data_IF_547086812302
#
_entry.id   IF_547086812302
#
_cell.length_a   1.000
_cell.length_b   1.000
_cell.length_c   1.000
_cell.angle_alpha   90.00
_cell.angle_beta   90.00
_cell.angle_gamma   90.00
#
_symmetry.space_group_name_H-M   'P 1'
#
loop_
_entity.id
_entity.type
_entity.pdbx_description
1 polymer ?
#
# COMPACT_ATOMS: atom_id res chain seq x y z
N UNK A 1 48.75 4.94 -56.26
CA UNK A 1 46.95 4.86 -56.37
C UNK A 1 46.54 3.40 -55.84
N UNK A 2 45.36 3.51 -54.53
CA UNK A 2 45.05 2.16 -54.13
C UNK A 2 45.58 1.67 -52.99
N UNK A 3 46.03 2.04 -52.03
CA UNK A 3 45.78 1.54 -50.44
C UNK A 3 44.38 0.82 -50.37
N UNK A 4 44.72 -0.47 -49.73
CA UNK A 4 43.30 -0.84 -49.56
C UNK A 4 42.71 -0.72 -48.59
N UNK A 5 41.82 -0.04 -47.86
CA UNK A 5 41.07 0.24 -46.48
C UNK A 5 40.42 -0.99 -45.61
N UNK A 6 41.24 -1.79 -44.63
CA UNK A 6 40.81 -2.70 -43.96
C UNK A 6 39.85 -2.32 -43.51
N UNK A 7 38.17 -2.47 -43.08
CA UNK A 7 37.62 -2.19 -42.67
C UNK A 7 38.03 -3.39 -41.30
N UNK A 8 38.12 -2.67 -40.39
CA UNK A 8 38.16 -3.41 -38.95
C UNK A 8 36.60 -3.62 -38.58
N UNK A 9 36.10 -4.73 -38.68
CA UNK A 9 34.82 -4.62 -37.82
C UNK A 9 34.88 -5.38 -36.69
N UNK A 10 35.10 -4.30 -35.46
CA UNK A 10 35.05 -4.80 -34.01
C UNK A 10 33.61 -5.16 -34.03
N UNK A 11 33.61 -6.60 -33.79
CA UNK A 11 32.67 -7.68 -32.98
C UNK A 11 32.71 -7.33 -31.94
N UNK A 12 31.53 -6.35 -31.37
CA UNK A 12 31.70 -5.89 -29.81
C UNK A 12 30.42 -7.21 -29.52
N UNK A 13 31.16 -8.72 -29.59
CA UNK A 13 30.96 -8.83 -28.16
C UNK A 13 30.03 -8.56 -27.20
N UNK A 14 28.44 -7.96 -27.55
CA UNK A 14 27.44 -7.95 -26.31
C UNK A 14 27.30 -9.67 -25.10
N UNK A 15 28.54 -9.56 -24.71
CA UNK A 15 27.83 -10.48 -23.11
C UNK A 15 26.79 -9.98 -23.32
N UNK A 16 25.24 -10.29 -23.61
CA UNK A 16 24.35 -10.58 -22.70
C UNK A 16 24.55 -11.02 -21.80
N UNK A 17 24.84 -10.87 -20.82
CA UNK A 17 24.39 -11.46 -19.38
C UNK A 17 22.96 -10.89 -19.55
N UNK A 18 22.44 -12.41 -19.74
CA UNK A 18 21.16 -12.73 -19.24
C UNK A 18 21.53 -12.25 -17.32
N UNK A 19 21.00 -11.51 -16.98
CA UNK A 19 20.64 -11.22 -15.41
C UNK A 19 19.76 -12.01 -15.28
N UNK A 20 19.72 -13.20 -15.02
CA UNK A 20 18.76 -13.88 -14.15
C UNK A 20 18.48 -13.76 -12.83
N UNK A 21 17.78 -12.39 -13.02
CA UNK A 21 17.34 -11.84 -11.53
C UNK A 21 16.85 -13.18 -10.69
N UNK A 22 17.75 -13.06 -10.12
CA UNK A 22 17.28 -14.12 -8.72
C UNK A 22 15.99 -13.65 -7.95
N UNK A 23 15.14 -14.35 -8.63
CA UNK A 23 13.72 -13.69 -7.97
C UNK A 23 13.61 -14.60 -6.58
N UNK A 24 13.62 -14.53 -5.19
CA UNK A 24 13.45 -14.82 -4.22
C UNK A 24 11.53 -14.82 -3.86
N UNK A 25 10.79 -16.18 -3.85
CA UNK A 25 10.02 -16.30 -3.87
C UNK A 25 9.51 -16.33 -2.49
N UNK A 26 9.00 -15.42 -1.41
CA UNK A 26 9.34 -15.23 -0.02
C UNK A 26 7.37 -16.04 0.13
N UNK A 27 7.47 -17.07 1.37
CA UNK A 27 6.29 -17.43 1.86
C UNK A 27 5.92 -16.33 2.74
N UNK A 28 4.15 -15.72 2.67
CA UNK A 28 4.17 -15.05 3.54
C UNK A 28 4.04 -13.51 3.16
N UNK A 29 4.72 -12.98 2.19
CA UNK A 29 4.27 -11.98 1.50
C UNK A 29 3.08 -11.60 1.08
N UNK A 30 2.45 -10.26 1.65
CA UNK A 30 1.53 -9.66 1.16
C UNK A 30 1.52 -8.45 0.51
N UNK A 31 0.55 -8.12 -0.42
CA UNK A 31 1.09 -7.10 -1.32
C UNK A 31 0.87 -5.48 -0.34
N UNK A 32 1.41 -4.52 -0.47
CA UNK A 32 1.34 -3.41 -0.16
C UNK A 32 -0.18 -2.91 -0.02
N UNK A 33 -0.68 -2.58 1.55
CA UNK A 33 -1.99 -1.34 1.07
C UNK A 33 -2.01 -0.10 0.78
N UNK A 34 -1.72 -0.05 -1.14
CA UNK A 34 -1.19 0.99 -1.65
C UNK A 34 -2.32 1.46 -1.75
N UNK A 35 -3.87 1.27 -1.83
CA UNK A 35 -4.96 2.53 -1.39
C UNK A 35 -5.48 2.98 -0.19
N UNK A 36 -5.21 1.83 1.57
CA UNK A 36 -4.84 3.00 2.10
C UNK A 36 -4.05 3.54 2.33
N UNK A 37 -3.00 3.79 2.24
CA UNK A 37 -1.52 4.64 2.25
C UNK A 37 -1.87 5.77 1.15
N UNK A 38 -2.72 5.56 0.27
CA UNK A 38 -3.34 6.67 -1.34
C UNK A 38 -4.13 7.68 -0.02
N UNK A 39 -5.43 7.02 0.18
CA UNK A 39 -6.40 7.68 1.18
C UNK A 39 -6.07 7.99 2.28
N UNK A 40 -5.18 7.82 3.23
CA UNK A 40 -4.52 8.39 4.02
C UNK A 40 -3.47 9.49 3.56
N UNK A 41 -2.79 9.75 2.54
CA UNK A 41 -2.44 11.09 1.88
C UNK A 41 -3.42 12.02 1.53
N UNK A 42 -4.06 11.27 1.04
CA UNK A 42 -5.38 12.60 0.21
C UNK A 42 -6.28 13.09 1.16
N UNK A 43 -6.56 12.51 2.22
CA UNK A 43 -7.21 12.78 3.14
C UNK A 43 -6.72 13.78 4.35
N UNK A 44 -4.75 14.00 4.34
CA UNK A 44 -4.19 14.69 5.11
C UNK A 44 -3.91 16.31 4.40
N UNK A 45 -4.09 15.84 2.89
CA UNK A 45 -4.09 16.80 1.77
C UNK A 45 -5.59 17.93 2.33
N UNK A 46 -6.16 17.10 2.71
CA UNK A 46 -7.75 18.30 2.56
C UNK A 46 -7.39 18.75 4.04
N UNK A 47 -6.97 18.39 5.07
CA UNK A 47 -6.50 19.50 6.33
C UNK A 47 -5.35 19.20 6.74
N UNK A 48 -4.64 20.34 6.92
CA UNK A 48 -3.32 20.07 7.62
C UNK A 48 -2.96 21.34 8.36
N UNK A 49 -2.39 20.91 9.36
CA UNK A 49 -1.99 21.99 10.59
C UNK A 49 -0.58 22.86 10.82
N UNK A 50 0.48 22.23 9.84
CA UNK A 50 1.82 22.14 9.99
C UNK A 50 2.47 21.05 8.26
N UNK A 51 3.77 21.96 8.35
CA UNK A 51 4.21 22.28 6.93
C UNK A 51 4.93 20.29 6.71
N UNK A 52 4.76 19.34 7.98
CA UNK A 52 5.50 18.18 7.79
C UNK A 52 4.38 17.48 7.10
N UNK A 53 3.42 17.38 8.18
CA UNK A 53 1.90 16.69 7.66
C UNK A 53 1.99 16.97 5.88
N UNK A 54 2.15 18.01 5.74
CA UNK A 54 1.91 18.38 4.07
C UNK A 54 2.48 17.60 3.19
N UNK A 55 4.16 18.29 3.45
CA UNK A 55 5.39 17.50 2.78
C UNK A 55 5.16 15.63 3.14
N UNK A 56 4.99 15.01 3.86
CA UNK A 56 4.61 13.84 4.01
C UNK A 56 3.54 13.13 3.26
N UNK A 57 2.14 14.04 2.81
CA UNK A 57 1.35 13.38 2.04
C UNK A 57 1.12 14.47 0.96
N UNK A 58 2.18 14.81 0.27
CA UNK A 58 2.67 15.27 -1.05
C UNK A 58 3.48 14.12 -1.46
N UNK A 59 4.46 14.02 -0.83
CA UNK A 59 5.54 13.12 -1.31
C UNK A 59 5.32 11.92 -1.37
N UNK A 60 3.95 11.35 -0.43
CA UNK A 60 3.37 10.09 -0.30
C UNK A 60 2.74 9.57 -1.62
N UNK A 61 1.92 10.33 -2.02
CA UNK A 61 1.34 10.98 -3.57
C UNK A 61 1.96 10.81 -4.86
N UNK A 62 3.08 11.57 -4.49
CA UNK A 62 4.14 11.20 -5.75
C UNK A 62 4.91 9.75 -6.11
N UNK A 63 5.50 9.05 -4.63
CA UNK A 63 5.84 7.93 -4.84
C UNK A 63 4.78 6.97 -5.13
N UNK A 64 3.48 6.76 -5.07
CA UNK A 64 2.50 6.27 -5.55
C UNK A 64 1.91 6.60 -7.09
N UNK A 65 2.83 7.44 -7.54
CA UNK A 65 2.26 8.00 -9.44
C UNK A 65 1.57 9.09 -9.20
N UNK A 66 0.91 9.54 -8.32
CA UNK A 66 -0.20 10.74 -8.50
C UNK A 66 0.21 11.89 -8.63
N UNK A 67 0.60 12.72 -9.07
CA UNK A 67 1.42 14.32 -9.20
C UNK A 67 0.60 14.72 -8.58
N UNK A 68 1.01 15.61 -7.11
CA UNK A 68 0.41 16.80 -6.39
C UNK A 68 0.24 17.89 -7.14
N UNK A 69 -1.10 18.60 -6.72
CA UNK A 69 -0.90 20.18 -7.30
C UNK A 69 -0.17 21.03 -6.77
N UNK A 70 0.31 21.73 -7.78
CA UNK A 70 0.91 22.98 -7.72
C UNK A 70 0.15 23.98 -6.90
N UNK A 71 -0.70 24.10 -6.88
CA UNK A 71 -1.08 25.27 -5.52
C UNK A 71 -0.95 24.95 -4.32
N UNK A 72 -0.36 23.69 -3.91
CA UNK A 72 0.17 23.67 -2.10
C UNK A 72 1.17 24.42 -1.98
N UNK A 73 1.98 24.91 -3.12
CA UNK A 73 3.09 25.88 -2.90
C UNK A 73 3.03 27.33 -1.97
N UNK A 74 1.45 27.90 -2.22
CA UNK A 74 1.46 28.76 -1.46
C UNK A 74 1.40 28.92 0.11
N UNK A 75 0.93 27.14 0.45
CA UNK A 75 0.71 26.93 1.76
C UNK A 75 1.90 26.59 2.38
N UNK A 76 2.60 26.10 1.67
CA UNK A 76 4.05 25.95 2.18
C UNK A 76 4.61 26.82 2.76
N UNK A 77 4.69 27.78 1.61
CA UNK A 77 5.55 29.45 2.29
C UNK A 77 4.78 29.91 3.47
N UNK A 78 3.74 29.49 3.66
CA UNK A 78 2.82 30.50 4.56
C UNK A 78 3.27 29.23 5.67
N UNK A 79 3.35 28.23 5.62
CA UNK A 79 3.27 27.22 7.25
C UNK A 79 4.85 27.37 7.36
N UNK A 80 5.98 27.63 6.77
CA UNK A 80 7.24 26.69 6.69
C UNK A 80 7.87 27.96 8.15
N UNK A 81 8.27 27.36 9.30
CA UNK A 81 9.00 28.55 10.19
C UNK A 81 10.13 28.56 10.00
N UNK A 82 10.65 29.30 9.42
CA UNK A 82 12.09 30.39 9.18
C UNK A 82 12.98 30.04 10.06
N UNK A 83 12.84 30.16 11.67
CA UNK A 83 13.57 29.45 12.94
C UNK A 83 13.82 28.13 12.70
N UNK A 84 13.12 27.47 12.40
CA UNK A 84 13.26 25.68 13.00
C UNK A 84 13.83 25.13 11.60
N UNK A 85 15.19 24.47 11.60
CA UNK A 85 15.47 23.54 10.64
C UNK A 85 14.62 22.16 10.42
N UNK A 86 14.07 21.68 11.00
CA UNK A 86 12.98 20.67 10.63
C UNK A 86 11.66 21.25 9.51
N UNK A 87 11.16 22.73 10.55
CA UNK A 87 10.54 22.65 9.17
C UNK A 87 10.70 23.35 7.66
N UNK A 88 11.86 23.98 7.82
CA UNK A 88 12.69 24.67 6.57
C UNK A 88 12.73 22.86 5.67
N UNK A 89 13.57 22.13 6.35
CA UNK A 89 13.44 20.63 5.27
C UNK A 89 11.97 20.00 5.17
N UNK A 90 11.05 20.40 5.84
CA UNK A 90 9.67 19.52 5.35
C UNK A 90 9.46 20.93 4.32
N UNK A 91 9.75 22.01 4.37
CA UNK A 91 9.19 22.83 3.26
C UNK A 91 10.25 22.52 1.83
N UNK A 92 11.40 22.50 1.96
CA UNK A 92 12.33 22.36 1.04
C UNK A 92 11.76 20.59 0.14
N UNK A 93 11.61 19.58 0.93
CA UNK A 93 11.25 18.60 0.37
C UNK A 93 9.71 18.24 -0.53
N UNK A 94 8.82 19.21 0.34
CA UNK A 94 7.46 18.99 -0.38
C UNK A 94 7.26 20.05 -1.36
N UNK A 95 8.38 21.57 -1.67
CA UNK A 95 8.67 21.99 -2.99
C UNK A 95 9.29 21.19 -4.00
N UNK A 96 10.11 20.36 -3.76
CA UNK A 96 10.71 19.94 -4.84
C UNK A 96 9.58 18.67 -5.38
N UNK A 97 8.60 18.30 -4.56
CA UNK A 97 7.88 16.92 -5.24
C UNK A 97 6.61 18.05 -5.98
N UNK A 98 6.55 19.16 -6.05
CA UNK A 98 6.01 20.11 -6.96
C UNK A 98 6.67 20.13 -8.17
N UNK A 99 5.75 20.55 -9.42
CA UNK A 99 6.63 20.99 -10.71
C UNK A 99 6.90 22.36 -10.95
N UNK A 100 6.17 23.53 -9.55
CA UNK A 100 6.46 24.93 -9.96
C UNK A 100 6.90 25.29 -8.70
N UNK A 101 6.76 24.97 -7.77
CA UNK A 101 7.31 25.61 -6.65
C UNK A 101 8.78 26.02 -6.50
N UNK A 102 9.13 27.37 -6.42
CA UNK A 102 10.70 27.54 -5.86
C UNK A 102 10.51 28.38 -4.62
N UNK A 103 11.63 27.93 -3.77
CA UNK A 103 11.53 28.45 -2.22
C UNK A 103 13.15 29.35 -2.59
N UNK A 104 12.93 31.14 -2.10
CA UNK A 104 14.24 31.55 -1.60
C UNK A 104 15.36 31.18 -1.23
N UNK A 105 16.40 30.77 -1.64
CA UNK A 105 17.63 30.15 -0.68
C UNK A 105 18.23 31.52 0.39
N UNK A 106 17.78 32.57 -0.06
CA UNK A 106 18.02 33.54 0.44
C UNK A 106 17.48 33.63 2.09
N UNK A 107 16.25 33.16 2.45
CA UNK A 107 14.96 32.98 3.21
C UNK A 107 15.60 32.13 4.49
N UNK A 108 16.71 30.87 3.64
CA UNK A 108 16.77 29.58 4.89
C UNK A 108 18.60 30.01 4.89
N UNK A 109 19.10 30.55 4.18
CA UNK A 109 21.09 30.65 4.14
C UNK A 109 20.94 30.55 5.29
N UNK A 110 20.88 31.84 5.95
CA UNK A 110 21.78 31.63 7.73
C UNK A 110 20.74 30.61 9.23
N UNK A 111 19.89 30.13 8.52
CA UNK A 111 19.66 29.05 9.30
C UNK A 111 20.07 27.65 9.50
N UNK A 112 20.10 27.24 8.25
CA UNK A 112 21.07 26.29 6.95
C UNK A 112 22.41 26.26 7.72
N UNK A 113 22.83 27.41 7.55
CA UNK A 113 24.53 27.70 7.69
C UNK A 113 24.78 27.32 9.26
N UNK A 114 24.18 27.96 10.04
CA UNK A 114 24.38 28.34 11.29
C UNK A 114 24.10 26.58 11.64
N UNK A 115 22.98 26.34 11.50
CA UNK A 115 22.71 24.66 12.17
C UNK A 115 23.70 23.52 11.96
N UNK A 116 24.43 23.53 10.46
CA UNK A 116 25.83 23.15 10.10
C UNK A 116 27.00 23.15 11.00
N UNK A 117 27.66 24.87 11.19
CA UNK A 117 28.60 25.33 12.19
C UNK A 117 28.09 25.00 13.44
N UNK A 118 27.40 24.68 14.01
CA UNK A 118 27.13 24.56 15.59
C UNK A 118 27.18 23.36 15.87
N UNK A 119 27.92 23.41 17.02
CA UNK A 119 28.19 22.69 18.11
C UNK A 119 26.87 21.57 18.55
N UNK A 120 26.10 22.23 18.91
CA UNK A 120 24.91 21.74 19.62
C UNK A 120 24.04 21.01 18.93
N UNK A 121 23.98 20.89 17.34
CA UNK A 121 22.80 20.80 16.23
C UNK A 121 23.31 18.67 16.40
N UNK A 122 22.06 18.32 16.47
CA UNK A 122 22.44 16.79 16.70
C UNK A 122 22.28 16.60 15.11
N UNK A 123 22.20 14.72 14.59
CA UNK A 123 22.61 14.23 13.49
C UNK A 123 21.49 14.25 12.67
N UNK A 124 20.33 14.67 13.32
CA UNK A 124 19.02 14.69 12.14
C UNK A 124 18.75 16.56 11.84
N UNK A 125 19.21 17.01 12.53
CA UNK A 125 19.03 18.79 12.36
C UNK A 125 20.19 18.94 11.05
N UNK A 126 21.55 17.82 11.38
CA UNK A 126 22.91 18.61 10.20
C UNK A 126 21.86 17.29 8.98
N UNK A 127 21.40 16.80 9.05
CA UNK A 127 20.87 15.75 7.99
C UNK A 127 19.75 17.30 7.34
N UNK A 128 18.41 17.38 8.51
CA UNK A 128 17.43 18.72 7.75
C UNK A 128 18.41 19.78 6.91
N UNK A 129 19.49 19.83 7.21
CA UNK A 129 20.19 21.07 6.92
C UNK A 129 20.92 20.83 5.22
N UNK A 130 21.42 19.87 5.36
CA UNK A 130 22.31 19.47 4.21
C UNK A 130 21.13 19.33 3.31
N UNK A 131 19.86 18.06 3.23
CA UNK A 131 18.93 18.08 2.48
C UNK A 131 18.18 19.76 1.95
N UNK A 132 18.58 20.50 3.24
CA UNK A 132 17.49 21.63 2.92
C UNK A 132 18.37 22.48 1.71
N UNK A 133 19.65 22.41 2.19
CA UNK A 133 21.05 22.81 1.18
C UNK A 133 20.85 22.68 -0.45
N UNK A 134 20.67 21.10 -0.15
CA UNK A 134 20.84 20.44 -1.96
C UNK A 134 19.04 21.16 -2.59
N UNK A 135 18.40 20.72 -2.23
CA UNK A 135 16.98 21.19 -2.32
C UNK A 135 16.60 22.98 -2.90
N UNK A 136 17.78 23.11 -2.31
CA UNK A 136 17.81 25.10 -2.71
C UNK A 136 19.03 25.05 -3.11
N UNK A 137 19.70 24.54 -3.46
CA UNK A 137 21.53 24.29 -4.39
C UNK A 137 22.19 25.46 -3.72
N UNK A 138 22.14 25.56 -2.13
CA UNK A 138 23.10 26.12 -1.59
C UNK A 138 24.35 25.33 -1.21
N UNK A 139 25.50 25.34 -1.48
CA UNK A 139 26.53 24.98 -1.51
C UNK A 139 27.65 25.10 -0.06
N UNK A 140 27.38 24.24 0.31
CA UNK A 140 27.97 23.69 1.75
C UNK A 140 29.00 22.94 1.63
N UNK A 141 30.55 23.33 2.49
CA UNK A 141 31.59 22.51 2.57
C UNK A 141 31.40 21.23 3.13
N UNK A 142 31.64 20.37 2.41
CA UNK A 142 31.53 18.63 2.56
C UNK A 142 31.91 18.33 3.64
N UNK A 143 33.55 19.04 4.10
CA UNK A 143 34.59 19.25 5.00
C UNK A 143 33.92 19.21 6.11
N UNK A 144 33.32 20.07 6.47
CA UNK A 144 32.48 20.69 8.31
C UNK A 144 31.75 19.53 7.92
N UNK A 145 30.49 19.20 7.39
CA UNK A 145 29.60 18.21 7.17
C UNK A 145 30.19 16.83 7.87
N UNK A 146 31.09 16.58 7.05
CA UNK A 146 31.98 15.04 7.51
C UNK A 146 32.76 15.15 9.07
N UNK A 147 33.23 16.10 9.29
CA UNK A 147 33.99 16.62 10.41
C UNK A 147 32.72 16.85 11.58
N UNK A 148 31.72 17.27 11.95
CA UNK A 148 30.47 17.29 12.06
C UNK A 148 29.97 16.10 12.89
N UNK A 149 29.22 15.33 11.22
CA UNK A 149 29.05 13.91 11.73
C UNK A 149 30.18 13.01 12.29
N UNK A 150 31.43 13.17 11.70
CA UNK A 150 32.16 12.27 12.39
C UNK A 150 32.38 12.40 14.50
N UNK A 151 32.19 13.99 14.77
CA UNK A 151 31.99 13.98 16.33
C UNK A 151 30.75 13.76 16.77
N UNK A 152 29.56 13.62 16.16
CA UNK A 152 28.44 13.25 16.83
C UNK A 152 28.40 11.69 16.59
N UNK A 153 28.80 10.83 15.89
CA UNK A 153 29.28 9.61 16.09
C UNK A 153 30.02 8.85 17.36
N UNK A 154 30.80 9.49 17.78
CA UNK A 154 31.24 9.39 19.35
C UNK A 154 30.48 9.69 20.19
N UNK A 155 29.38 10.04 19.91
CA UNK A 155 28.62 10.60 21.05
C UNK A 155 27.09 10.18 21.00
N UNK A 156 26.62 9.94 19.86
CA UNK A 156 25.27 9.16 19.69
C UNK A 156 25.26 7.78 18.43
N UNK A 157 25.81 7.06 18.45
CA UNK A 157 25.88 5.86 17.81
C UNK A 157 24.62 5.02 17.50
N UNK A 158 23.61 5.24 18.01
CA UNK A 158 21.61 5.15 17.67
C UNK A 158 21.93 4.72 16.58
N UNK A 159 21.11 3.46 16.15
CA UNK A 159 20.74 3.28 14.89
C UNK A 159 19.87 4.50 14.12
N UNK A 160 19.24 5.15 14.53
CA UNK A 160 18.70 6.02 13.43
C UNK A 160 19.78 7.49 13.78
N UNK A 161 20.51 8.00 14.35
CA UNK A 161 21.48 8.58 14.24
C UNK A 161 22.37 8.02 13.32
N UNK A 162 22.60 7.10 12.80
CA UNK A 162 23.58 6.20 12.17
C UNK A 162 22.40 6.49 10.42
N UNK A 163 21.58 6.27 10.38
CA UNK A 163 20.77 6.21 9.29
C UNK A 163 20.58 7.44 8.75
N UNK A 164 20.43 8.82 9.68
CA UNK A 164 20.09 9.87 9.76
C UNK A 164 21.78 10.12 8.51
N UNK A 165 23.01 10.61 9.28
CA UNK A 165 24.41 10.26 8.75
C UNK A 165 24.62 9.71 7.31
N UNK A 166 24.39 8.19 6.82
CA UNK A 166 24.24 8.41 5.97
C UNK A 166 23.56 8.09 4.65
N UNK A 167 22.07 9.34 4.74
CA UNK A 167 21.46 9.91 3.76
C UNK A 167 21.67 11.41 3.67
N UNK A 168 22.46 11.80 4.30
CA UNK A 168 23.70 12.73 4.40
C UNK A 168 24.57 12.66 2.97
N UNK A 169 25.12 11.62 2.84
CA UNK A 169 25.99 10.91 2.08
C UNK A 169 27.53 10.31 2.72
N UNK A 170 27.38 11.11 4.11
CA UNK A 170 28.42 10.20 5.31
C UNK A 170 28.75 9.12 5.52
N UNK A 171 29.55 8.13 4.83
CA UNK A 171 29.73 6.48 5.33
C UNK A 171 30.25 6.63 6.21
N UNK A 172 29.61 6.90 7.45
CA UNK A 172 30.05 6.74 8.75
C UNK A 172 30.26 5.35 9.36
N UNK A 173 29.31 3.89 8.39
CA UNK A 173 29.06 2.64 8.43
C UNK A 173 28.93 1.94 6.85
N UNK A 174 29.63 0.90 6.78
CA UNK A 174 29.02 0.27 5.30
C UNK A 174 27.61 -0.35 6.03
N UNK A 175 26.99 -0.19 4.85
CA UNK A 175 25.52 -0.66 4.98
C UNK A 175 25.39 -1.72 5.65
N UNK A 176 25.99 -3.52 5.46
CA UNK A 176 26.24 -4.64 5.54
C UNK A 176 26.12 -4.12 7.07
N UNK A 177 26.77 -3.23 8.14
CA UNK A 177 27.28 -3.69 9.03
C UNK A 177 26.04 -3.19 9.87
N UNK A 178 25.01 -2.37 9.29
CA UNK A 178 23.88 -1.74 9.74
C UNK A 178 22.87 -2.47 9.35
N UNK A 179 23.20 -3.14 8.36
CA UNK A 179 22.12 -4.63 8.41
C UNK A 179 22.19 -5.51 9.57
N UNK A 180 23.79 -6.19 9.70
CA UNK A 180 23.76 -6.67 10.73
C UNK A 180 23.29 -6.59 11.97
N UNK A 181 23.28 -4.93 12.01
CA UNK A 181 22.19 -4.36 13.78
C UNK A 181 21.26 -4.59 13.57
N UNK A 182 19.98 -5.15 12.77
CA UNK A 182 19.27 -5.52 12.62
C UNK A 182 18.41 -7.01 13.35
N UNK A 183 17.63 -6.32 14.46
CA UNK A 183 16.77 -7.39 15.43
C UNK A 183 16.44 -8.68 14.42
N UNK A 184 16.96 -9.79 14.70
CA UNK A 184 15.94 -11.03 13.60
C UNK A 184 14.82 -11.67 14.81
N UNK A 185 13.45 -12.13 13.99
CA UNK A 185 12.42 -12.34 14.91
C UNK A 185 11.89 -13.63 13.89
N UNK A 186 11.65 -14.57 14.55
CA UNK A 186 11.77 -16.36 14.26
C UNK A 186 12.43 -16.66 13.09
N UNK A 187 13.38 -15.86 12.69
CA UNK A 187 14.12 -16.06 10.96
C UNK A 187 13.55 -15.37 10.24
N UNK A 188 12.32 -14.74 10.34
CA UNK A 188 11.32 -14.37 9.35
C UNK A 188 11.82 -12.93 8.81
N UNK A 189 11.97 -11.86 10.17
CA UNK A 189 11.58 -10.62 9.83
C UNK A 189 12.81 -10.46 10.60
N UNK A 190 13.05 -8.73 9.77
CA UNK A 190 14.35 -7.85 10.21
C UNK A 190 13.25 -6.47 10.52
N UNK A 191 13.81 -6.14 11.81
CA UNK A 191 13.74 -4.61 12.34
C UNK A 191 15.00 -4.10 12.82
N UNK A 192 14.65 -2.71 13.54
CA UNK A 192 15.69 -2.69 14.44
C UNK A 192 14.77 -1.68 15.68
N UNK A 193 15.45 -1.61 16.97
CA UNK A 193 14.81 -0.74 17.80
C UNK A 193 14.53 0.29 17.54
N UNK A 194 13.29 0.98 18.04
CA UNK A 194 12.35 2.13 17.43
C UNK A 194 11.18 1.56 16.19
N UNK A 195 11.47 0.58 15.77
CA UNK A 195 10.31 -0.04 15.56
C UNK A 195 9.97 0.70 13.93
N UNK A 196 8.83 0.48 13.24
CA UNK A 196 8.81 1.15 11.62
C UNK A 196 9.32 2.18 10.98
N UNK A 197 9.54 3.64 12.20
CA UNK A 197 9.93 4.85 11.19
C UNK A 197 11.29 4.48 11.10
N UNK A 198 12.24 4.17 13.07
CA UNK A 198 13.27 3.66 12.50
C UNK A 198 13.71 2.90 11.67
N UNK A 199 13.22 1.66 11.08
CA UNK A 199 13.52 0.74 10.30
C UNK A 199 13.16 1.15 8.64
N UNK A 200 12.04 1.93 8.30
CA UNK A 200 12.26 2.11 6.97
C UNK A 200 12.70 3.31 7.07
N UNK A 201 13.51 4.32 7.70
CA UNK A 201 14.42 5.11 7.55
C UNK A 201 15.93 4.75 6.96
N UNK A 202 16.24 3.89 8.04
CA UNK A 202 17.52 3.22 7.76
C UNK A 202 17.11 2.37 6.79
N UNK A 203 16.30 1.60 6.21
CA UNK A 203 15.87 0.93 5.21
C UNK A 203 16.47 1.74 4.07
N UNK A 204 15.31 2.79 3.89
CA UNK A 204 15.27 3.92 2.58
C UNK A 204 16.79 3.99 2.40
N UNK A 205 17.67 4.76 3.64
CA UNK A 205 18.91 5.30 3.42
C UNK A 205 19.98 4.24 2.74
N UNK A 206 19.67 3.45 2.67
CA UNK A 206 20.58 2.01 2.30
C UNK A 206 20.81 2.40 0.72
N UNK A 207 19.47 2.15 0.05
CA UNK A 207 19.06 2.52 -1.59
C UNK A 207 19.31 3.90 -1.48
N UNK A 208 19.32 5.07 -1.06
CA UNK A 208 19.46 6.72 -1.38
C UNK A 208 21.22 6.18 -1.55
N UNK A 209 21.89 6.29 -0.94
CA UNK A 209 23.21 5.69 -0.84
C UNK A 209 23.58 5.24 -2.26
N UNK A 210 22.97 3.84 -2.42
CA UNK A 210 23.77 2.82 -3.41
C UNK A 210 22.85 4.01 -4.72
N UNK A 211 21.89 4.35 -5.01
CA UNK A 211 20.90 5.25 -6.08
C UNK A 211 22.07 6.43 -6.17
N UNK A 212 22.72 7.45 -5.35
CA UNK A 212 23.68 8.45 -5.33
C UNK A 212 24.72 8.23 -5.86
N UNK A 213 25.28 6.70 -5.17
CA UNK A 213 26.83 6.18 -5.78
C UNK A 213 26.59 5.32 -7.44
N UNK A 214 25.63 5.22 -7.82
CA UNK A 214 25.36 4.91 -9.06
C UNK A 214 25.49 3.34 -8.90
N UNK A 215 25.40 2.63 -8.25
CA UNK A 215 25.42 1.48 -7.48
C UNK A 215 24.18 0.49 -6.84
N UNK A 216 24.20 -0.62 -7.56
CA UNK A 216 23.04 -1.46 -6.74
C UNK A 216 23.20 -1.90 -5.59
N UNK A 217 22.62 -2.25 -4.58
CA UNK A 217 22.45 -2.19 -3.08
C UNK A 217 22.76 -3.55 -2.94
N UNK A 218 23.97 -3.44 -1.93
CA UNK A 218 24.71 -5.00 -1.74
C UNK A 218 24.06 -5.70 -0.59
N UNK A 219 22.72 -6.03 -0.55
CA UNK A 219 22.43 -6.84 0.34
C UNK A 219 21.88 -8.10 0.37
N UNK A 220 22.36 -8.82 1.22
CA UNK A 220 21.63 -10.31 0.81
C UNK A 220 20.07 -10.51 0.66
N UNK A 221 20.09 -11.34 -0.36
CA UNK A 221 18.62 -11.31 -1.24
C UNK A 221 17.60 -11.93 0.34
N UNK A 222 17.75 -12.92 0.99
CA UNK A 222 17.24 -13.17 2.28
C UNK A 222 16.76 -12.54 3.40
N UNK A 223 18.39 -11.65 3.47
CA UNK A 223 18.02 -9.78 4.21
C UNK A 223 16.77 -8.91 3.68
N UNK A 224 16.86 -8.78 2.98
CA UNK A 224 15.62 -7.95 1.87
C UNK A 224 14.31 -8.69 2.23
N UNK A 225 13.96 -10.29 1.69
CA UNK A 225 12.61 -10.52 2.43
C UNK A 225 12.47 -10.40 3.52
N UNK A 226 13.33 -10.66 4.44
CA UNK A 226 12.85 -10.43 5.76
C UNK A 226 12.48 -8.84 6.15
N UNK A 227 13.43 -7.85 5.77
CA UNK A 227 12.54 -6.56 5.79
C UNK A 227 11.66 -6.44 5.09
N UNK A 228 11.12 -7.33 4.03
CA UNK A 228 10.11 -6.66 2.97
C UNK A 228 8.86 -7.60 4.11
N UNK A 229 9.24 -8.77 4.59
CA UNK A 229 7.88 -9.62 5.28
C UNK A 229 7.68 -8.65 6.66
N UNK A 230 8.84 -7.79 7.60
CA UNK A 230 8.45 -6.77 8.98
C UNK A 230 7.36 -5.55 7.84
N UNK A 231 7.42 -5.13 6.90
CA UNK A 231 7.11 -4.04 6.43
C UNK A 231 5.05 -4.34 5.49
N UNK A 232 5.44 -6.04 5.12
CA UNK A 232 3.89 -6.35 4.95
C UNK A 232 2.92 -6.60 6.21
N UNK A 233 3.81 -6.76 7.26
CA UNK A 233 3.16 -6.69 8.45
C UNK A 233 2.49 -5.53 8.81
N UNK A 234 3.18 -4.89 8.64
CA UNK A 234 1.79 -2.75 8.81
C UNK A 234 1.34 -2.43 7.33
N UNK A 235 0.17 -3.03 7.72
CA UNK A 235 -1.07 -2.97 7.11
C UNK A 235 -1.60 -1.64 7.51
N UNK A 236 -1.39 -1.09 8.86
CA UNK A 236 -1.82 0.08 9.22
C UNK A 236 -0.79 0.76 9.57
N UNK A 237 -0.45 2.14 9.89
CA UNK A 237 0.67 3.27 9.74
C UNK A 237 0.08 4.17 10.38
N UNK A 238 -0.13 4.60 11.64
CA UNK A 238 -0.59 5.71 12.42
C UNK A 238 0.12 7.00 11.69
N UNK A 239 1.49 7.21 11.62
CA UNK A 239 1.93 8.82 11.60
C UNK A 239 1.95 8.62 9.76
N UNK A 240 1.75 10.04 9.51
CA UNK A 240 2.08 10.53 7.74
C UNK A 240 3.32 10.03 7.63
N UNK A 241 4.50 10.07 8.54
CA UNK A 241 5.92 9.98 8.29
C UNK A 241 6.30 8.92 8.28
N UNK A 242 5.65 7.37 8.93
CA UNK A 242 5.72 6.41 9.01
C UNK A 242 4.94 5.70 7.35
N UNK A 243 4.21 6.12 7.28
CA UNK A 243 3.05 5.96 5.69
C UNK A 243 4.05 6.20 4.40
N UNK A 244 4.47 7.35 4.65
CA UNK A 244 5.44 7.91 3.46
C UNK A 244 7.16 7.33 3.44
N UNK A 245 7.66 6.80 4.74
CA UNK A 245 8.70 6.12 4.33
C UNK A 245 8.21 4.36 4.22
N UNK A 246 7.26 4.07 4.70
CA UNK A 246 6.95 2.65 4.01
C UNK A 246 6.36 2.80 3.01
N UNK A 247 5.95 3.56 2.35
CA UNK A 247 5.56 3.67 0.40
C UNK A 247 6.92 3.51 -0.13
N UNK A 248 7.41 4.42 0.56
CA UNK A 248 9.25 4.67 -0.24
C UNK A 248 10.08 3.47 0.07
N UNK A 249 9.84 2.42 0.90
CA UNK A 249 10.62 1.33 1.20
C UNK A 249 9.96 -0.11 0.26
N UNK A 250 8.62 0.00 0.21
CA UNK A 250 8.25 -0.53 -0.57
C UNK A 250 8.66 -0.49 -2.12
N UNK A 251 8.13 1.03 -2.52
CA UNK A 251 8.88 0.99 -4.06
C UNK A 251 10.18 0.76 -4.13
N UNK A 252 11.23 1.15 -3.28
CA UNK A 252 12.67 0.84 -3.74
C UNK A 252 12.64 -0.80 -3.52
N UNK A 253 12.07 -1.79 -2.80
CA UNK A 253 11.99 -3.31 -3.22
C UNK A 253 11.61 -3.63 -4.19
N UNK A 254 10.05 -3.03 -4.92
CA UNK A 254 9.41 -3.36 -6.28
C UNK A 254 10.56 -2.43 -7.41
N UNK A 255 11.10 -1.74 -7.34
CA UNK A 255 11.98 -1.46 -8.31
C UNK A 255 13.69 -1.64 -8.69
N UNK A 256 13.74 -2.89 -7.20
CA UNK A 256 14.58 -3.20 -7.34
C UNK A 256 15.10 -4.17 -8.27
N UNK A 257 15.54 -4.62 -9.65
CA UNK A 257 15.33 -5.73 -10.54
C UNK A 257 16.17 -7.03 -10.23
N UNK A 258 17.34 -6.89 -9.33
CA UNK A 258 18.31 -7.60 -9.07
C UNK A 258 17.49 -8.79 -8.13
N UNK A 259 17.14 -8.36 -7.04
CA UNK A 259 16.47 -9.04 -5.94
C UNK A 259 15.08 -8.38 -5.29
N UNK A 260 14.05 -8.28 -6.64
CA UNK A 260 12.95 -7.71 -6.27
C UNK A 260 12.01 -8.70 -5.72
N UNK A 261 11.78 -8.54 -4.65
CA UNK A 261 10.27 -9.74 -3.67
C UNK A 261 9.16 -10.01 -4.48
N UNK A 262 8.86 -11.08 -4.21
CA UNK A 262 7.82 -11.49 -5.78
C UNK A 262 6.53 -12.14 -4.63
N UNK A 263 5.35 -11.46 -4.54
CA UNK A 263 4.22 -11.56 -3.76
C UNK A 263 3.15 -12.42 -4.74
N UNK A 264 3.02 -14.09 -3.99
CA UNK A 264 1.60 -14.86 -4.39
C UNK A 264 0.99 -14.74 -3.77
N UNK A 265 -0.38 -14.09 -4.61
CA UNK A 265 -1.47 -14.32 -3.58
C UNK A 265 -2.12 -15.05 -4.22
N UNK A 266 -3.38 -15.25 -3.64
CA UNK A 266 -4.66 -16.07 -4.15
C UNK A 266 -6.11 -15.21 -4.93
N UNK A 267 -6.06 -15.42 -5.72
CA UNK A 267 -6.77 -15.04 -6.70
C UNK A 267 -8.02 -15.66 -6.74
N UNK A 268 -8.32 -16.82 -6.60
CA UNK A 268 -9.67 -17.48 -6.61
C UNK A 268 -10.06 -18.60 -5.06
N UNK A 269 -10.90 -19.01 -4.94
CA UNK A 269 -11.04 -19.75 -3.82
C UNK A 269 -9.98 -20.81 -3.68
N UNK A 270 -9.48 -21.54 -2.42
CA UNK A 270 -8.57 -22.55 -1.84
C UNK A 270 -9.41 -23.90 -2.52
N UNK A 271 -10.51 -24.01 -2.55
CA UNK A 271 -11.48 -25.09 -2.99
C UNK A 271 -11.54 -25.58 -4.08
N UNK A 272 -10.76 -26.84 -4.15
CA UNK A 272 -10.91 -27.35 -6.20
C UNK A 272 -11.91 -28.12 -5.44
N UNK A 273 -12.87 -28.32 -6.38
CA UNK A 273 -13.59 -29.34 -6.77
C UNK A 273 -14.60 -29.40 -7.99
N UNK A 274 -15.13 -30.28 -8.33
CA UNK A 274 -15.66 -30.66 -9.27
C UNK A 274 -16.36 -30.11 -10.47
N UNK A 275 -16.80 -28.64 -9.73
CA UNK A 275 -17.65 -27.55 -9.84
C UNK A 275 -16.76 -26.60 -10.62
N UNK A 276 -15.67 -26.71 -9.55
CA UNK A 276 -14.73 -25.45 -9.63
C UNK A 276 -13.35 -25.94 -9.72
N UNK A 277 -12.55 -26.92 -11.04
CA UNK A 277 -11.31 -27.53 -10.75
C UNK A 277 -9.95 -27.05 -10.50
N UNK A 278 -9.60 -25.37 -10.93
CA UNK A 278 -8.84 -24.98 -10.87
C UNK A 278 -8.77 -23.82 -9.90
N UNK A 279 -7.38 -23.40 -9.30
CA UNK A 279 -6.55 -22.99 -8.54
C UNK A 279 -5.89 -21.49 -9.35
N UNK A 280 -6.42 -19.81 -9.08
CA UNK A 280 -5.82 -18.72 -9.67
C UNK A 280 -5.00 -18.86 -8.41
N UNK A 281 -3.75 -18.30 -8.96
CA UNK A 281 -2.67 -17.56 -7.85
C UNK A 281 -2.55 -16.00 -8.98
N UNK A 282 -2.33 -14.64 -8.42
CA UNK A 282 -1.56 -13.62 -9.18
C UNK A 282 0.05 -13.50 -8.53
N UNK A 283 0.56 -13.08 -9.41
CA UNK A 283 2.15 -12.81 -9.20
C UNK A 283 2.45 -11.54 -9.10
N UNK A 284 2.59 -10.59 -8.25
CA UNK A 284 3.16 -9.60 -8.35
C UNK A 284 4.51 -9.06 -7.66
N UNK A 285 5.24 -8.03 -7.99
CA UNK A 285 5.92 -7.38 -6.64
C UNK A 285 4.68 -6.58 -5.69
N UNK A 286 5.66 -6.57 -4.77
CA UNK A 286 4.94 -5.33 -3.48
C UNK A 286 3.79 -4.66 -3.68
N UNK A 287 4.47 -4.11 -4.61
CA UNK A 287 3.59 -2.69 -5.15
C UNK A 287 1.92 -3.13 -6.35
N UNK A 288 2.17 -4.84 -6.35
CA UNK A 288 0.92 -5.12 -6.55
C UNK A 288 0.92 -5.11 -8.28
N UNK A 289 2.15 -4.68 -8.81
CA UNK A 289 2.64 -4.82 -10.39
C UNK A 289 3.24 -5.82 -10.75
N UNK A 290 2.53 -6.44 -11.99
CA UNK A 290 3.00 -7.62 -13.16
C UNK A 290 4.56 -8.00 -13.04
N UNK A 291 5.14 -8.71 -12.71
CA UNK A 291 7.00 -8.95 -12.98
C UNK A 291 7.32 -9.88 -13.49
N UNK A 292 6.48 -9.30 -15.14
CA UNK A 292 6.60 -10.22 -16.17
C UNK A 292 6.55 -12.00 -16.50
N UNK A 293 6.82 -12.26 -17.47
CA UNK A 293 6.70 -13.61 -17.65
C UNK A 293 7.67 -14.50 -16.47
N UNK A 294 7.02 -15.38 -16.16
CA UNK A 294 7.55 -16.27 -15.29
C UNK A 294 6.91 -17.73 -15.29
N UNK A 295 7.62 -18.84 -15.12
CA UNK A 295 6.93 -20.16 -14.59
C UNK A 295 7.22 -20.32 -13.21
N UNK A 296 5.51 -20.50 -12.93
CA UNK A 296 5.13 -20.74 -11.46
C UNK A 296 4.75 -22.36 -11.30
N UNK A 297 5.57 -22.68 -10.37
CA UNK A 297 5.27 -24.06 -9.94
C UNK A 297 4.33 -24.56 -8.89
N UNK A 298 3.47 -25.02 -8.65
CA UNK A 298 2.44 -25.88 -7.42
C UNK A 298 3.59 -27.08 -6.70
N UNK A 299 4.28 -26.84 -5.90
CA UNK A 299 5.24 -27.97 -5.30
C UNK A 299 4.68 -28.71 -4.71
N UNK A 300 3.01 -28.73 -4.21
CA UNK A 300 2.06 -29.82 -3.29
C UNK A 300 1.26 -29.12 -3.01
N UNK A 301 -0.40 -29.92 -3.17
CA UNK A 301 -1.48 -29.60 -2.69
C UNK A 301 -1.83 -30.87 -2.38
N UNK A 302 -2.25 -30.81 -0.80
CA UNK A 302 -3.35 -32.10 -0.36
C UNK A 302 -4.38 -31.82 -0.03
N UNK A 303 -5.30 -32.62 -0.54
CA UNK A 303 -6.60 -32.70 0.19
C UNK A 303 -7.21 -32.77 1.54
N UNK A 304 -7.86 -31.70 2.19
CA UNK A 304 -8.07 -31.55 3.27
C UNK A 304 -8.68 -32.85 4.67
N UNK A 305 -9.44 -33.76 3.71
CA UNK A 305 -9.93 -34.92 4.39
C UNK A 305 -8.70 -35.82 5.12
N UNK A 306 -8.25 -36.36 3.67
CA UNK A 306 -6.70 -37.52 4.39
C UNK A 306 -5.76 -36.81 4.17
N UNK A 307 -5.40 -35.74 3.68
CA UNK A 307 -4.18 -35.20 4.10
C UNK A 307 -3.22 -35.57 2.45
N UNK A 308 -3.85 -36.75 1.58
CA UNK A 308 -3.43 -37.28 0.53
C UNK A 308 -2.95 -36.36 -0.67
N UNK A 309 -1.52 -35.95 -1.11
CA UNK A 309 -0.81 -35.40 -1.87
C UNK A 309 -1.73 -35.48 -3.14
N UNK A 310 -2.64 -34.43 -3.61
CA UNK A 310 -3.57 -34.17 -4.98
C UNK A 310 -2.88 -33.46 -5.82
N UNK A 311 -1.54 -32.60 -6.20
CA UNK A 311 -1.13 -32.18 -6.75
C UNK A 311 0.56 -32.33 -6.26
N UNK A 312 1.34 -32.32 -7.31
CA UNK A 312 2.97 -32.59 -7.12
C UNK A 312 3.69 -31.85 -8.01
N UNK A 313 4.37 -30.58 -7.60
CA UNK A 313 5.21 -30.18 -9.27
C UNK A 313 4.65 -29.83 -10.11
N UNK A 314 3.70 -29.19 -10.14
CA UNK A 314 2.75 -28.84 -11.37
C UNK A 314 2.64 -27.04 -12.08
N UNK A 315 3.30 -27.16 -13.02
CA UNK A 315 3.60 -26.13 -13.67
C UNK A 315 1.63 -25.61 -13.36
N UNK A 316 2.02 -24.11 -13.27
CA UNK A 316 0.75 -23.63 -13.36
C UNK A 316 0.97 -23.08 -15.08
N UNK A 317 -0.70 -22.61 -15.32
CA UNK A 317 -0.31 -22.15 -17.00
C UNK A 317 -0.74 -20.50 -16.54
N UNK A 318 -0.14 -19.58 -17.21
CA UNK A 318 -0.59 -18.38 -17.47
C UNK A 318 -1.72 -17.96 -18.00
N UNK A 319 -2.68 -17.42 -17.27
CA UNK A 319 -3.60 -16.45 -17.88
C UNK A 319 -3.65 -15.02 -18.36
N UNK A 320 -4.33 -14.85 -19.02
CA UNK A 320 -4.15 -13.41 -19.62
C UNK A 320 -4.62 -12.46 -18.31
N UNK A 321 -3.60 -11.11 -18.33
CA UNK A 321 -3.61 -10.11 -16.97
C UNK A 321 -5.00 -9.51 -16.78
N UNK A 322 -5.78 -9.81 -17.86
CA UNK A 322 -7.23 -9.16 -17.76
C UNK A 322 -7.97 -9.77 -16.00
N UNK A 323 -7.66 -11.01 -16.17
CA UNK A 323 -8.31 -11.39 -14.65
C UNK A 323 -7.38 -10.74 -13.71
N UNK A 324 -7.71 -9.47 -13.03
CA UNK A 324 -7.50 -9.00 -12.17
C UNK A 324 -8.44 -9.50 -11.23
N UNK A 325 -8.13 -10.74 -10.46
CA UNK A 325 -9.29 -10.72 -9.23
C UNK A 325 -8.73 -9.55 -8.37
N UNK A 326 -9.53 -8.71 -8.17
CA UNK A 326 -9.53 -6.82 -7.38
C UNK A 326 -9.88 -7.34 -6.03
N UNK A 327 -9.34 -7.34 -5.56
CA UNK A 327 -9.09 -7.81 -3.82
C UNK A 327 -10.67 -6.62 -3.39
N UNK A 328 -11.37 -7.41 -2.92
CA UNK A 328 -12.73 -6.53 -2.45
C UNK A 328 -12.83 -6.30 -1.03
N UNK A 329 -12.54 -5.82 -0.29
CA UNK A 329 -12.79 -5.54 1.24
C UNK A 329 -14.18 -5.36 1.58
N UNK A 330 -14.99 -6.42 1.84
CA UNK A 330 -16.93 -6.19 1.72
C UNK A 330 -17.14 -5.31 3.44
N UNK A 331 -16.08 -5.23 4.33
CA UNK A 331 -16.73 -4.36 5.33
C UNK A 331 -16.25 -2.93 4.89
N UNK A 332 -15.70 -2.52 4.40
CA UNK A 332 -15.69 -1.45 3.69
C UNK A 332 -16.56 -0.83 2.81
N UNK A 333 -17.07 -1.59 1.79
CA UNK A 333 -18.46 -1.86 1.13
C UNK A 333 -19.58 -1.81 1.89
N UNK A 334 -19.63 -2.13 3.29
CA UNK A 334 -20.87 -2.42 4.40
C UNK A 334 -21.06 -1.02 4.74
N UNK A 335 -19.99 -0.19 5.19
CA UNK A 335 -19.81 0.78 5.99
C UNK A 335 -20.06 1.89 4.91
N UNK A 336 -20.35 1.66 3.87
CA UNK A 336 -20.82 2.72 2.80
C UNK A 336 -22.33 2.57 2.66
N UNK A 337 -22.56 1.50 2.28
CA UNK A 337 -23.89 0.99 2.38
C UNK A 337 -24.35 1.38 3.38
N UNK A 338 -24.27 1.00 4.88
CA UNK A 338 -24.79 0.82 5.68
C UNK A 338 -25.17 2.42 6.31
N UNK A 339 -25.06 3.42 5.41
CA UNK A 339 -25.09 5.09 5.35
C UNK A 339 -26.30 5.55 4.61
N UNK A 340 -26.96 4.42 3.67
CA UNK A 340 -28.48 4.34 3.45
C UNK A 340 -29.65 4.27 3.85
N UNK A 341 -30.60 5.09 4.12
CA UNK A 341 -32.17 5.05 5.10
C UNK A 341 -32.80 3.82 4.62
N UNK A 342 -32.74 3.36 4.18
CA UNK A 342 -33.21 1.99 3.71
C UNK A 342 -32.75 0.76 5.01
N UNK A 343 -31.63 1.03 4.81
CA UNK A 343 -30.46 -0.47 5.29
C UNK A 343 -30.54 -0.21 7.06
N UNK A 344 -30.69 -1.45 7.82
CA UNK A 344 -31.08 -1.51 9.29
C UNK A 344 -29.06 -2.44 9.18
N UNK A 345 -29.49 -3.23 8.72
CA UNK A 345 -27.89 -4.55 8.60
C UNK A 345 -28.06 -4.90 7.43
N UNK A 346 -26.34 -5.19 6.83
CA UNK A 346 -26.21 -5.58 5.48
C UNK A 346 -24.61 -5.96 5.57
N UNK A 347 -24.93 -7.42 4.59
CA UNK A 347 -23.59 -8.09 4.72
C UNK A 347 -23.47 -8.49 3.31
N UNK A 348 -22.54 -7.68 2.38
CA UNK A 348 -21.89 -8.01 1.23
C UNK A 348 -21.05 -9.29 1.38
N UNK A 349 -21.48 -10.18 0.21
CA UNK A 349 -20.99 -11.79 0.13
C UNK A 349 -20.07 -11.25 -1.78
N UNK A 350 -18.99 -11.92 -1.44
CA UNK A 350 -18.35 -11.90 -2.59
C UNK A 350 -17.96 -13.78 -2.96
N UNK A 351 -18.54 -14.61 -3.90
CA UNK A 351 -18.35 -16.01 -3.76
C UNK A 351 -16.86 -15.48 -5.32
N UNK A 352 -16.01 -16.27 -4.82
CA UNK A 352 -14.58 -16.16 -5.16
C UNK A 352 -14.61 -17.25 -6.85
N UNK A 353 -16.14 -17.21 -7.14
CA UNK A 353 -16.28 -17.67 -8.73
C UNK A 353 -17.58 -17.02 -9.61
N UNK A 354 -17.71 -15.85 -8.90
CA UNK A 354 -18.24 -14.67 -9.51
C UNK A 354 -17.66 -13.38 -9.57
N UNK A 355 -17.86 -12.87 -10.63
CA UNK A 355 -17.10 -11.36 -11.38
C UNK A 355 -17.90 -10.29 -10.73
N UNK A 356 -18.68 -10.49 -9.31
CA UNK A 356 -19.58 -9.58 -9.20
C UNK A 356 -20.15 -10.06 -7.80
N UNK A 357 -20.36 -8.89 -6.86
CA UNK A 357 -20.72 -8.83 -5.30
C UNK A 357 -22.03 -9.16 -5.47
N UNK A 358 -22.69 -9.77 -4.01
CA UNK A 358 -24.05 -9.72 -4.11
C UNK A 358 -24.26 -9.13 -2.48
N UNK A 359 -25.64 -8.83 -2.13
CA UNK A 359 -25.85 -8.69 -0.69
C UNK A 359 -27.13 -8.95 0.08
N UNK A 360 -26.98 -9.60 1.17
CA UNK A 360 -28.01 -9.71 2.12
C UNK A 360 -28.63 -8.07 2.80
N UNK A 361 -29.91 -8.04 3.01
CA UNK A 361 -30.23 -6.65 3.32
C UNK A 361 -31.22 -7.13 4.44
N UNK A 362 -31.14 -6.46 5.94
CA UNK A 362 -32.09 -6.21 6.57
C UNK A 362 -32.53 -4.75 6.46
N UNK A 363 -33.82 -4.45 6.19
CA UNK A 363 -34.64 -3.62 6.28
C UNK A 363 -34.59 -2.55 7.26
N UNK A 364 -34.77 -1.15 7.16
CA UNK A 364 -35.37 -0.40 8.32
C UNK A 364 -36.55 0.08 7.89
N UNK A 365 -37.47 -0.79 8.86
CA UNK A 365 -39.10 -0.69 8.62
C UNK A 365 -39.91 0.52 8.55
N UNK A 366 -39.21 1.50 9.55
CA UNK A 366 -40.06 2.94 10.07
C UNK A 366 -39.36 3.86 8.52
N UNK A 367 -38.26 3.34 8.28
CA UNK A 367 -38.11 4.09 6.73
C UNK A 367 -38.86 3.67 5.47
N UNK A 368 -39.24 2.46 5.14
CA UNK A 368 -39.72 1.78 4.09
C UNK A 368 -41.23 2.25 4.71
N UNK A 369 -42.05 1.96 5.51
CA UNK A 369 -43.20 2.71 5.65
C UNK A 369 -43.49 3.66 4.88
N UNK A 370 -42.68 4.28 5.46
CA UNK A 370 -42.58 6.11 5.00
C UNK A 370 -42.42 6.17 3.48
N UNK A 371 -41.73 5.21 2.88
CA UNK A 371 -41.37 5.37 1.60
C UNK A 371 -42.58 5.01 1.16
N UNK A 372 -43.14 3.81 1.03
CA UNK A 372 -44.00 3.15 0.89
C UNK A 372 -45.61 3.77 0.84
N UNK A 373 -45.64 4.88 2.19
CA UNK A 373 -46.78 5.58 1.63
C UNK A 373 -46.70 6.99 0.88
N UNK A 374 -45.22 7.19 0.71
CA UNK A 374 -45.00 8.12 0.04
C UNK A 374 -45.27 8.29 -1.74
N UNK A 375 -45.26 6.59 -1.69
CA UNK A 375 -45.40 6.36 -2.89
C UNK A 375 -46.72 5.62 -3.34
N UNK A 376 -47.45 5.68 -2.42
CA UNK A 376 -48.97 5.68 -2.44
C UNK A 376 -49.65 4.59 -2.05
N UNK A 377 -48.49 3.57 -1.53
CA UNK A 377 -49.01 2.49 -1.38
C UNK A 377 -49.28 2.13 -0.11
N UNK A 378 -50.53 1.14 0.62
CA UNK A 378 -50.98 1.00 1.79
C UNK A 378 -50.12 0.11 2.66
N UNK A 379 -49.72 0.20 3.51
CA UNK A 379 -48.39 -0.63 4.78
C UNK A 379 -49.52 -1.43 5.35
N UNK A 380 -50.65 -1.38 5.66
CA UNK A 380 -50.76 -2.77 6.39
C UNK A 380 -51.55 -3.74 5.51
N UNK A 381 -51.49 -4.15 4.10
CA UNK A 381 -51.63 -5.16 3.53
C UNK A 381 -49.96 -6.04 3.56
N UNK A 382 -49.92 -7.23 3.13
CA UNK A 382 -48.76 -7.92 2.61
C UNK A 382 -48.09 -7.40 1.21
N UNK A 383 -47.11 -7.08 1.43
CA UNK A 383 -46.42 -6.48 0.30
C UNK A 383 -46.50 -7.24 -1.11
N UNK A 384 -47.21 -6.86 -1.95
CA UNK A 384 -47.21 -7.62 -3.01
C UNK A 384 -46.06 -7.70 -3.62
N UNK A 385 -45.96 -9.00 -4.41
CA UNK A 385 -44.42 -8.69 -5.72
C UNK A 385 -44.10 -8.62 -6.00
N UNK A 386 -44.81 -7.01 -6.81
CA UNK A 386 -44.61 -6.34 -7.78
C UNK A 386 -44.20 -5.26 -6.79
N UNK A 387 -44.37 -5.13 -5.90
CA UNK A 387 -44.12 -3.68 -4.74
C UNK A 387 -42.81 -4.32 -3.82
N UNK A 388 -42.64 -5.65 -3.66
CA UNK A 388 -41.28 -6.02 -3.04
C UNK A 388 -40.03 -6.13 -4.56
N UNK A 389 -40.42 -6.01 -6.12
CA UNK A 389 -39.34 -6.11 -6.70
C UNK A 389 -39.24 -4.39 -6.99
N UNK A 390 -40.09 -3.61 -6.90
CA UNK A 390 -40.04 -2.27 -6.58
C UNK A 390 -39.25 -1.88 -5.79
N UNK A 391 -39.20 -2.06 -4.89
CA UNK A 391 -38.95 -1.68 -3.34
C UNK A 391 -37.02 -2.18 -3.36
N UNK A 392 -36.88 -3.35 -3.58
CA UNK A 392 -35.58 -4.53 -3.96
C UNK A 392 -34.93 -3.20 -4.96
N UNK A 393 -35.72 -2.56 -6.05
CA UNK A 393 -34.71 -2.16 -7.35
C UNK A 393 -33.96 -0.56 -6.77
N UNK A 394 -35.29 0.04 -5.76
CA UNK A 394 -34.95 1.12 -5.46
C UNK A 394 -33.96 1.22 -4.25
N UNK A 395 -33.59 0.09 -3.02
CA UNK A 395 -32.57 -0.50 -2.20
C UNK A 395 -31.37 -0.25 -3.03
N UNK A 396 -31.50 -1.16 -3.98
CA UNK A 396 -30.28 -1.28 -4.83
C UNK A 396 -29.84 -0.21 -5.75
N UNK A 397 -30.71 0.84 -6.31
CA UNK A 397 -29.98 2.39 -6.56
C UNK A 397 -29.95 2.92 -5.41
N UNK A 398 -30.06 3.42 -4.60
CA UNK A 398 -29.86 4.28 -3.57
C UNK A 398 -28.58 3.74 -3.02
N UNK A 399 -28.30 2.24 -2.62
CA UNK A 399 -27.08 1.94 -2.59
C UNK A 399 -26.05 2.28 -3.87
N UNK A 400 -26.07 2.22 -4.30
CA UNK A 400 -25.62 2.25 -6.11
C UNK A 400 -25.02 3.81 -6.04
N UNK A 401 -25.96 4.43 -5.57
CA UNK A 401 -25.75 6.25 -5.45
C UNK A 401 -24.74 6.37 -4.48
N UNK A 402 -25.29 6.23 -2.84
CA UNK A 402 -23.94 6.10 -1.67
C UNK A 402 -22.96 5.94 -2.17
N UNK A 403 -22.48 4.33 -2.92
CA UNK A 403 -21.28 3.67 -3.34
C UNK A 403 -20.36 4.70 -3.97
N UNK A 404 -20.69 4.92 -5.82
CA UNK A 404 -20.43 6.04 -6.38
C UNK A 404 -20.15 7.87 -5.30
N UNK A 405 -21.11 7.75 -4.70
CA UNK A 405 -20.80 9.43 -4.14
C UNK A 405 -19.79 8.51 -3.07
N UNK A 406 -19.51 8.24 -2.51
CA UNK A 406 -18.06 7.76 -1.27
C UNK A 406 -17.17 6.86 -2.08
N UNK A 407 -16.99 6.90 -3.17
CA UNK A 407 -15.44 6.67 -4.17
C UNK A 407 -15.95 4.79 -4.28
N UNK A 408 -16.81 4.19 -4.04
CA UNK A 408 -16.79 2.39 -4.25
C UNK A 408 -16.97 2.80 -6.28
N UNK A 409 -15.57 1.71 -6.26
CA UNK A 409 -15.19 1.23 -7.62
C UNK A 409 -16.54 0.23 -7.96
N UNK A 410 -16.44 0.36 -9.60
CA UNK A 410 -17.74 -0.17 -10.55
C UNK A 410 -17.57 -1.47 -10.01
N UNK A 411 -16.97 -2.40 -9.67
CA UNK A 411 -16.41 -3.58 -8.89
C UNK A 411 -16.81 -3.98 -7.88
N UNK A 412 -16.79 -2.73 -6.83
CA UNK A 412 -16.92 -2.80 -5.94
C UNK A 412 -18.72 -2.42 -5.23
N UNK A 413 -19.13 -2.25 -6.39
CA UNK A 413 -20.63 -2.28 -6.07
C UNK A 413 -21.64 -3.78 -6.14
N UNK A 414 -22.48 -3.98 -5.84
CA UNK A 414 -23.43 -5.03 -5.76
C UNK A 414 -24.19 -5.20 -6.60
N UNK A 415 -24.17 -6.29 -7.56
CA UNK A 415 -24.87 -6.46 -8.94
C UNK A 415 -26.69 -6.81 -8.23
N UNK A 416 -26.61 -7.17 -7.36
CA UNK A 416 -27.97 -7.82 -6.64
C UNK A 416 -28.03 -7.57 -4.65
N UNK A 417 -29.34 -7.65 -4.61
CA UNK A 417 -29.38 -8.18 -3.15
C UNK A 417 -30.82 -9.03 -3.02
N UNK A 418 -30.49 -9.68 -1.58
CA UNK A 418 -32.06 -9.58 -1.12
C UNK A 418 -32.20 -9.59 0.58
N UNK A 419 -33.74 -9.26 1.18
CA UNK A 419 -34.67 -8.80 2.04
C UNK A 419 -33.83 -10.14 3.53
N UNK A 420 -33.49 -9.98 4.21
CA UNK A 420 -33.48 -11.16 5.64
C UNK A 420 -34.37 -10.47 6.58
N UNK A 421 -35.15 -11.29 7.47
CA UNK A 421 -36.05 -11.04 8.18
C UNK A 421 -35.78 -10.82 9.57
N UNK A 422 -34.67 -11.75 10.13
CA UNK A 422 -33.76 -11.97 11.49
C UNK A 422 -32.48 -10.99 11.12
N UNK A 423 -32.65 -10.29 12.18
CA UNK A 423 -31.73 -9.63 12.66
C UNK A 423 -29.90 -10.45 12.90
N UNK A 424 -28.73 -9.62 13.08
CA UNK A 424 -27.71 -10.21 13.60
C UNK A 424 -27.76 -10.19 14.34
N UNK A 425 -27.42 -10.78 15.50
CA UNK A 425 -26.90 -10.30 16.86
C UNK A 425 -25.95 -11.18 17.38
N UNK A 426 -25.45 -11.01 19.15
CA UNK A 426 -24.50 -11.59 19.78
C UNK A 426 -24.86 -12.95 20.03
N UNK A 427 -26.46 -12.95 20.82
CA UNK A 427 -27.12 -14.20 20.75
C UNK A 427 -27.50 -15.28 19.99
N UNK A 428 -27.92 -15.18 18.65
CA UNK A 428 -27.28 -15.79 17.44
C UNK A 428 -26.02 -16.14 16.99
N UNK A 429 -25.42 -15.89 17.23
CA UNK A 429 -24.31 -15.86 16.91
C UNK A 429 -23.21 -15.13 15.85
N UNK A 430 -24.21 -14.60 15.34
CA UNK A 430 -23.66 -13.90 14.13
C UNK A 430 -23.07 -12.30 14.22
N UNK A 431 -23.20 -12.02 15.23
CA UNK A 431 -22.25 -10.72 15.75
C UNK A 431 -20.54 -11.08 16.62
N UNK A 432 -19.90 -10.65 16.74
CA UNK A 432 -18.63 -10.64 17.92
C UNK A 432 -19.56 -9.67 18.73
N UNK A 433 -18.86 -9.87 20.04
CA UNK A 433 -19.01 -9.00 20.78
C UNK A 433 -18.59 -7.78 21.14
N UNK A 434 -18.14 -7.46 20.04
CA UNK A 434 -17.59 -5.75 19.55
C UNK A 434 -19.03 -5.24 18.35
N UNK A 435 -19.90 -6.39 18.13
CA UNK A 435 -20.72 -5.76 17.19
C UNK A 435 -20.68 -5.80 15.83
N UNK A 436 -19.28 -6.78 15.28
CA UNK A 436 -18.72 -6.73 13.92
C UNK A 436 -19.52 -8.23 13.73
N UNK A 437 -20.37 -8.57 11.87
CA UNK A 437 -20.36 -9.43 11.56
C UNK A 437 -19.39 -10.72 11.75
N UNK A 438 -20.18 -11.83 12.40
CA UNK A 438 -19.16 -13.38 11.82
C UNK A 438 -19.08 -13.84 10.97
N UNK A 439 -18.52 -13.18 9.82
CA UNK A 439 -18.70 -13.32 8.32
C UNK A 439 -18.71 -15.07 8.04
N UNK A 440 -18.00 -15.97 9.03
CA UNK A 440 -18.31 -17.63 8.46
C UNK A 440 -19.28 -17.64 9.33
N UNK A 441 -19.96 -17.60 10.04
CA UNK A 441 -21.02 -17.64 10.77
C UNK A 441 -22.36 -17.45 9.80
N UNK A 442 -23.06 -16.57 9.30
CA UNK A 442 -23.34 -15.43 8.44
C UNK A 442 -23.27 -16.07 6.99
N UNK A 443 -22.07 -16.55 6.20
CA UNK A 443 -21.89 -16.92 5.31
C UNK A 443 -22.73 -18.56 5.56
N UNK A 444 -22.45 -19.26 6.48
CA UNK A 444 -22.91 -20.45 6.97
C UNK A 444 -24.18 -20.77 6.76
N UNK A 445 -24.91 -19.56 7.59
CA UNK A 445 -26.86 -19.67 7.45
C UNK A 445 -27.42 -18.91 6.53
N UNK A 446 -26.33 -18.35 6.03
CA UNK A 446 -27.39 -17.69 4.57
C UNK A 446 -26.62 -18.42 3.20
N UNK A 447 -26.32 -19.25 3.27
CA UNK A 447 -25.32 -20.26 2.21
C UNK A 447 -25.94 -20.29 0.99
N UNK A 448 -27.29 -20.88 0.80
CA UNK A 448 -28.49 -20.82 -0.13
C UNK A 448 -29.38 -19.73 -0.25
N UNK A 449 -29.14 -18.77 0.20
CA UNK A 449 -29.80 -17.56 0.05
C UNK A 449 -28.66 -16.86 -0.92
N UNK A 450 -27.33 -16.78 -1.02
CA UNK A 450 -26.76 -16.36 -1.70
C UNK A 450 -26.35 -16.96 -2.90
N UNK A 451 -26.43 -18.60 -3.15
CA UNK A 451 -26.61 -19.01 -4.13
C UNK A 451 -27.50 -18.90 -5.25
N UNK A 452 -28.90 -18.52 -4.56
CA UNK A 452 -30.18 -18.19 -5.40
C UNK A 452 -30.40 -16.90 -6.21
N UNK A 453 -29.28 -15.85 -4.67
CA UNK A 453 -29.02 -14.55 -5.35
C UNK A 453 -28.20 -14.79 -6.73
N UNK A 454 -27.48 -15.68 -6.75
CA UNK A 454 -26.19 -15.71 -7.68
C UNK A 454 -27.05 -16.05 -9.32
N UNK A 455 -27.52 -17.53 -8.73
CA UNK A 455 -28.71 -18.10 -10.30
C UNK A 455 -29.56 -17.23 -10.45
N UNK A 456 -30.04 -16.14 -9.78
CA UNK A 456 -31.43 -15.22 -10.11
C UNK A 456 -30.73 -14.59 -11.51
N UNK A 457 -29.32 -14.11 -10.77
CA UNK A 457 -28.53 -12.68 -11.24
C UNK A 457 -27.97 -13.25 -12.36
N UNK A 458 -28.10 -14.61 -12.90
CA UNK A 458 -26.81 -14.80 -14.03
C UNK A 458 -28.05 -15.26 -15.26
N UNK A 459 -29.18 -15.42 -14.96
CA UNK A 459 -30.31 -15.51 -15.78
C UNK A 459 -31.32 -13.97 -16.22
#
# INVERSE_FOLDING_TARGET
MTSRSLMIITFVLLSIYSWCATSVVATNLYPANLDGLKNQFQTAMKSFSDVASLHYSLAGIKELGVQPPDTFCNDIKKLVDKSNIESIYHATEAAKVLTNCKLSVDDYRSKITSTIQSDKSTTAEIYYAVCSSVNLGLNIDESTIEKRLNTLSKTDDSILSQGYALLTGAQLSPINDLVQQADEIDGRILQYEGGISTTTLVFNAFYEVAEKAGASIKIDPKQLIKFANYFSTKRHVATLRSAYYLTKAFKHLSDNKNSMPIVVSRVSSSEVNQQNPSVLVSVTNLFGQPVGEMTVTADSAKRNEDGVVVISKQKLTPKASDFQGEYVAPEKIEDVYARSRFISQIFVYGDSFESFLVAIVLLNDDYVKQWAKNEGYNVETPMSSELNAKLKQTVLDDMIREGKKRGLMSYEQVKAIEFIKESFTIENGLLTPTLKARRYAVEKKYKELFQKIYQNTRA
#
